data_IF_595348891093
#
_entry.id   IF_595348891093
#
_cell.length_a   1.000
_cell.length_b   1.000
_cell.length_c   1.000
_cell.angle_alpha   90.00
_cell.angle_beta   90.00
_cell.angle_gamma   90.00
#
_symmetry.space_group_name_H-M   'P 1'
#
loop_
_entity.id
_entity.type
_entity.pdbx_description
1 polymer ?
#
# COMPACT_ATOMS: atom_id res chain seq x y z
N UNK A 1 15.80 11.82 5.82
CA UNK A 1 15.23 10.61 6.25
C UNK A 1 15.28 9.23 5.30
N UNK A 2 15.89 8.05 5.91
CA UNK A 2 16.41 6.87 5.41
C UNK A 2 15.15 5.77 5.60
N UNK A 3 14.75 5.50 4.29
CA UNK A 3 13.15 4.64 4.37
C UNK A 3 14.04 2.96 3.73
N UNK A 4 13.10 2.20 4.34
CA UNK A 4 13.07 0.76 3.58
C UNK A 4 11.78 0.29 3.25
N UNK A 5 10.93 -0.15 1.89
CA UNK A 5 9.89 -0.82 2.12
C UNK A 5 9.89 -1.90 2.11
N UNK A 6 8.68 -2.69 2.11
CA UNK A 6 8.55 -4.30 1.17
C UNK A 6 7.23 -4.70 1.20
N UNK A 7 6.73 -5.41 0.49
CA UNK A 7 5.75 -5.79 0.21
C UNK A 7 5.60 -7.42 1.09
N UNK A 8 4.20 -7.45 1.29
CA UNK A 8 4.17 -9.37 1.88
C UNK A 8 2.58 -9.48 1.31
N UNK A 9 2.44 -10.80 1.14
CA UNK A 9 1.14 -11.63 1.26
C UNK A 9 0.55 -11.90 2.34
N UNK A 10 -0.83 -12.79 2.22
CA UNK A 10 -1.73 -13.02 3.78
C UNK A 10 -0.85 -14.36 4.57
N UNK A 11 0.09 -14.68 3.61
CA UNK A 11 1.34 -15.95 4.58
C UNK A 11 2.27 -14.93 4.92
N UNK A 12 2.48 -13.63 5.22
CA UNK A 12 3.42 -12.88 5.80
C UNK A 12 5.15 -13.04 4.54
N UNK A 13 4.97 -13.50 3.84
CA UNK A 13 6.04 -13.50 2.34
C UNK A 13 6.40 -12.73 1.54
N UNK A 14 7.79 -11.89 1.87
CA UNK A 14 8.05 -11.13 0.77
C UNK A 14 7.74 -11.53 -0.39
N UNK A 15 7.33 -10.12 -1.00
CA UNK A 15 6.75 -10.61 -2.79
C UNK A 15 6.21 -9.38 -3.41
N UNK A 16 6.97 -9.39 -4.86
CA UNK A 16 6.42 -8.77 -5.70
C UNK A 16 5.17 -9.03 -6.95
N UNK A 17 4.63 -10.32 -6.65
CA UNK A 17 3.78 -10.90 -7.24
C UNK A 17 2.62 -11.58 -6.39
N UNK A 18 1.42 -11.43 -6.60
CA UNK A 18 0.31 -11.46 -6.11
C UNK A 18 -1.16 -12.06 -6.81
N UNK A 19 -1.90 -12.71 -6.58
CA UNK A 19 -3.03 -13.20 -7.31
C UNK A 19 -3.94 -12.62 -6.81
N UNK A 20 -5.15 -11.98 -7.65
CA UNK A 20 -6.13 -11.50 -7.65
C UNK A 20 -6.78 -12.05 -6.42
N UNK A 21 -7.30 -10.86 -5.76
CA UNK A 21 -7.87 -11.49 -3.54
C UNK A 21 -7.19 -11.73 -3.22
N UNK A 22 -5.72 -11.40 -3.20
CA UNK A 22 -4.63 -11.86 -2.14
C UNK A 22 -5.03 -10.51 -1.18
N UNK A 23 -4.41 -11.50 0.10
CA UNK A 23 -4.48 -9.64 0.52
C UNK A 23 -2.99 -9.30 0.48
N UNK A 24 -2.38 -7.88 0.26
CA UNK A 24 -1.33 -7.08 0.65
C UNK A 24 -1.18 -6.04 1.48
N UNK A 25 0.41 -5.89 1.76
CA UNK A 25 0.63 -5.14 2.71
C UNK A 25 1.74 -4.19 2.68
N UNK A 26 2.10 -3.38 2.81
CA UNK A 26 3.55 -2.30 2.88
C UNK A 26 3.72 -2.36 3.92
N UNK A 27 5.02 -2.63 4.45
CA UNK A 27 6.01 -2.89 5.73
C UNK A 27 6.87 -1.20 5.44
N UNK A 28 6.91 0.07 6.00
CA UNK A 28 7.59 1.29 5.40
C UNK A 28 8.57 1.53 6.87
N UNK A 29 10.13 1.17 6.75
CA UNK A 29 10.61 1.21 8.10
C UNK A 29 11.01 2.49 7.76
N UNK A 30 11.32 3.06 8.64
CA UNK A 30 12.13 4.94 8.61
C UNK A 30 13.06 4.83 9.75
N UNK A 31 14.06 5.75 9.13
CA UNK A 31 15.45 6.22 10.47
C UNK A 31 15.26 7.59 9.82
N UNK A 32 15.35 8.79 10.96
CA UNK A 32 15.41 9.97 10.74
C UNK A 32 16.99 10.29 12.21
N UNK A 33 17.34 11.96 11.34
CA UNK A 33 18.67 12.11 12.59
C UNK A 33 17.95 13.20 13.73
N UNK A 34 17.12 14.09 13.25
CA UNK A 34 16.11 15.06 13.97
C UNK A 34 15.57 14.30 14.87
N UNK A 35 16.06 14.22 16.69
CA UNK A 35 15.13 14.46 17.55
C UNK A 35 14.24 15.23 17.85
N UNK A 36 14.03 16.27 17.67
CA UNK A 36 13.56 17.01 18.07
C UNK A 36 11.65 16.85 17.28
N UNK A 37 12.35 15.93 15.94
CA UNK A 37 11.07 15.47 15.32
C UNK A 37 9.87 13.72 16.41
N UNK A 38 10.77 13.59 17.10
CA UNK A 38 9.59 12.66 18.50
C UNK A 38 8.90 13.31 18.59
N UNK A 39 7.73 12.64 19.05
CA UNK A 39 6.57 13.14 19.01
C UNK A 39 5.86 13.64 17.64
N UNK A 40 6.06 14.20 17.24
CA UNK A 40 5.29 14.67 15.91
C UNK A 40 4.46 13.50 15.19
N UNK A 41 3.61 13.55 14.27
CA UNK A 41 2.96 13.29 13.61
C UNK A 41 2.99 12.45 12.03
N UNK A 42 3.63 11.20 11.93
CA UNK A 42 3.74 10.80 10.59
C UNK A 42 2.73 10.24 9.42
N UNK A 43 2.64 10.84 8.50
CA UNK A 43 1.49 11.29 7.58
C UNK A 43 2.12 10.35 6.63
N UNK A 44 1.24 9.26 5.62
CA UNK A 44 2.16 8.49 4.80
C UNK A 44 1.01 8.84 3.79
N UNK A 45 1.65 8.96 2.28
CA UNK A 45 0.16 8.57 1.37
C UNK A 45 1.08 7.42 0.35
N UNK A 46 0.23 6.66 -0.24
CA UNK A 46 0.65 5.87 -0.97
C UNK A 46 -0.48 5.48 -1.83
N UNK A 47 0.66 6.31 -3.16
CA UNK A 47 -0.39 5.90 -4.78
C UNK A 47 0.12 4.62 -5.57
N UNK A 48 -0.66 3.69 -6.06
CA UNK A 48 -0.85 2.69 -6.67
C UNK A 48 -1.34 3.04 -8.12
N UNK A 49 -0.72 3.46 -9.35
CA UNK A 49 -0.76 3.42 -10.63
C UNK A 49 -0.75 2.33 -11.13
N UNK A 50 -2.03 2.14 -12.55
CA UNK A 50 -1.66 1.27 -13.05
C UNK A 50 -0.61 1.18 -14.53
N UNK A 51 -0.61 0.20 -15.64
CA UNK A 51 0.67 0.25 -16.34
C UNK A 51 0.29 1.60 -17.53
N UNK A 52 -0.44 2.54 -17.35
CA UNK A 52 -0.97 3.80 -17.80
C UNK A 52 -0.91 4.80 -17.33
N UNK A 53 0.17 5.15 -16.12
CA UNK A 53 0.28 5.50 -14.78
C UNK A 53 -0.71 6.37 -14.62
N UNK A 54 -2.53 5.79 -14.38
CA UNK A 54 -3.31 6.42 -13.56
C UNK A 54 -3.46 5.45 -12.13
N UNK A 55 -3.62 6.63 -11.64
CA UNK A 55 -3.77 6.63 -9.64
C UNK A 55 -5.01 6.10 -9.73
N UNK A 56 -4.90 4.43 -9.52
CA UNK A 56 -5.81 4.08 -8.87
C UNK A 56 -6.62 3.20 -7.64
N UNK A 57 -5.39 3.77 -6.73
CA UNK A 57 -5.67 3.37 -5.33
C UNK A 57 -4.80 5.12 -4.74
N UNK A 58 -5.23 5.63 -3.67
CA UNK A 58 -4.67 6.62 -3.22
C UNK A 58 -4.92 6.22 -1.29
N UNK A 59 -4.05 5.72 -0.88
CA UNK A 59 -4.19 5.53 0.88
C UNK A 59 -2.64 6.14 1.80
N UNK A 60 -4.29 6.98 2.84
CA UNK A 60 -3.89 7.83 3.97
C UNK A 60 -4.02 7.52 5.08
N UNK A 61 -2.89 7.23 5.91
CA UNK A 61 -3.25 6.86 7.16
C UNK A 61 -3.88 7.97 8.16
N UNK A 62 -3.62 9.32 7.77
CA UNK A 62 -4.54 9.85 8.87
C UNK A 62 -6.51 10.49 8.05
N UNK A 63 -6.25 10.46 6.82
CA UNK A 63 -7.54 10.17 6.26
C UNK A 63 -8.43 8.99 6.77
N UNK A 64 -7.83 7.94 6.73
CA UNK A 64 -8.56 6.65 7.72
C UNK A 64 -8.53 6.42 8.93
N UNK A 65 -8.05 7.49 9.50
CA UNK A 65 -8.22 7.60 11.22
C UNK A 65 -6.63 7.30 12.35
N UNK A 66 -5.97 6.88 11.06
CA UNK A 66 -4.45 6.02 12.03
C UNK A 66 -4.00 6.94 12.18
N UNK A 67 -3.93 7.78 13.44
CA UNK A 67 -2.58 9.02 13.25
C UNK A 67 -1.18 7.75 14.07
N UNK A 68 -0.23 8.26 12.96
CA UNK A 68 1.23 7.39 13.37
C UNK A 68 2.04 8.42 14.43
N UNK A 69 2.15 8.44 15.37
CA UNK A 69 3.17 9.32 16.27
C UNK A 69 4.64 8.75 16.27
N UNK A 70 5.69 9.24 16.13
CA UNK A 70 6.99 9.21 15.98
C UNK A 70 7.29 9.58 17.38
N UNK A 71 7.33 7.82 18.21
CA UNK A 71 8.35 7.58 19.30
C UNK A 71 9.50 7.74 19.47
N UNK A 72 10.65 7.19 18.71
CA UNK A 72 11.90 7.35 18.62
C UNK A 72 12.18 7.95 17.05
N UNK A 73 13.54 8.17 16.74
CA UNK A 73 14.18 8.08 15.42
C UNK A 73 13.98 7.47 14.27
N UNK A 74 13.46 5.81 14.84
CA UNK A 74 13.25 4.55 13.90
C UNK A 74 12.18 4.10 14.31
N UNK A 75 10.91 3.92 13.14
CA UNK A 75 10.13 2.91 13.42
C UNK A 75 9.62 2.62 12.14
N UNK A 76 8.69 2.15 12.22
CA UNK A 76 7.79 0.91 11.34
C UNK A 76 6.14 1.48 11.41
N UNK A 77 6.05 2.10 10.41
CA UNK A 77 4.38 1.89 9.83
C UNK A 77 3.83 0.80 8.87
N UNK A 78 2.99 -0.14 8.82
CA UNK A 78 2.54 -1.10 8.19
C UNK A 78 0.73 -0.46 7.90
N UNK A 79 0.81 -0.86 6.43
CA UNK A 79 -0.54 -0.44 5.59
C UNK A 79 -0.88 -2.21 5.04
N UNK A 80 -2.17 -2.06 5.78
CA UNK A 80 -3.11 -4.03 5.41
C UNK A 80 -3.92 -3.42 4.55
N UNK A 81 -3.89 -4.15 3.34
CA UNK A 81 -5.35 -3.78 2.18
C UNK A 81 -5.44 -5.50 2.12
N UNK A 82 -6.53 -5.75 3.27
CA UNK A 82 -7.61 -7.25 3.03
C UNK A 82 -8.25 -7.23 1.44
N UNK A 83 -7.56 -8.42 0.88
CA UNK A 83 -8.33 -8.66 -0.19
C UNK A 83 -8.22 -7.32 -1.47
N UNK A 84 -7.03 -7.13 -2.13
CA UNK A 84 -6.83 -6.15 -3.08
C UNK A 84 -7.98 -5.74 -3.71
N UNK A 85 -8.55 -5.20 -4.39
CA UNK A 85 -9.31 -4.81 -4.74
C UNK A 85 -8.93 -4.64 -6.27
N UNK A 86 -7.98 -5.14 -6.47
CA UNK A 86 -7.36 -4.54 -7.99
C UNK A 86 -7.17 -5.80 -9.34
N UNK A 87 -8.03 -5.39 -10.35
CA UNK A 87 -7.52 -6.71 -11.43
C UNK A 87 -6.55 -6.90 -11.66
N UNK A 88 -6.13 -8.09 -12.66
CA UNK A 88 -4.66 -8.25 -13.26
C UNK A 88 -4.41 -7.01 -13.81
N UNK A 89 -2.54 -7.29 -13.93
CA UNK A 89 -2.01 -6.27 -14.39
C UNK A 89 -0.86 -6.01 -13.80
N UNK A 90 0.10 -4.76 -14.12
CA UNK A 90 1.29 -4.61 -13.37
C UNK A 90 1.07 -3.21 -13.43
N UNK A 91 1.64 -2.67 -11.80
CA UNK A 91 1.36 -1.67 -11.06
C UNK A 91 2.50 -0.89 -10.34
N UNK A 92 2.51 0.09 -10.41
CA UNK A 92 3.41 1.17 -9.69
C UNK A 92 3.22 1.74 -8.18
N UNK A 93 3.74 1.53 -6.88
CA UNK A 93 3.58 2.32 -5.58
C UNK A 93 4.76 3.90 -6.05
N UNK A 94 4.55 4.53 -5.71
CA UNK A 94 5.07 5.99 -5.35
C UNK A 94 4.85 6.30 -3.36
N UNK A 95 5.28 7.18 -2.79
CA UNK A 95 5.15 6.99 -0.84
C UNK A 95 5.52 8.01 -1.41
N UNK A 96 4.82 8.94 -0.16
CA UNK A 96 5.03 9.97 -0.10
C UNK A 96 5.28 10.54 1.85
N UNK A 97 6.07 10.82 2.36
CA UNK A 97 5.89 11.09 3.72
C UNK A 97 6.20 12.51 4.31
N UNK A 98 5.06 12.74 5.16
CA UNK A 98 5.26 14.04 5.82
C UNK A 98 5.13 13.89 7.09
N UNK A 99 5.83 15.26 8.01
CA UNK A 99 5.78 15.29 9.12
C UNK A 99 5.41 16.44 10.33
N UNK A 100 4.10 16.55 10.90
CA UNK A 100 3.96 17.89 11.23
C UNK A 100 3.19 18.31 9.85
N UNK A 101 3.00 18.10 8.78
CA UNK A 101 1.87 18.92 7.79
C UNK A 101 3.22 19.74 7.04
N UNK A 102 4.60 20.22 7.58
CA UNK A 102 4.84 21.12 7.13
C UNK A 102 6.48 20.83 6.61
N UNK A 103 7.20 19.60 6.75
CA UNK A 103 8.21 18.61 6.16
C UNK A 103 7.63 17.97 5.85
N UNK A 104 7.75 17.96 3.88
CA UNK A 104 7.85 17.19 3.16
C UNK A 104 8.79 16.05 2.54
N UNK A 105 9.03 14.82 2.97
CA UNK A 105 9.96 13.83 2.45
C UNK A 105 9.13 13.42 1.20
N UNK A 106 9.27 13.86 0.17
CA UNK A 106 8.90 12.85 -1.17
C UNK A 106 9.64 11.69 -1.48
N UNK A 107 9.59 10.81 -1.08
CA UNK A 107 10.33 9.49 -1.95
C UNK A 107 9.47 9.24 -2.82
N UNK A 108 10.30 9.73 -3.87
CA UNK A 108 9.50 8.99 -5.30
C UNK A 108 10.31 8.11 -6.00
N UNK A 109 10.07 7.04 -4.65
CA UNK A 109 10.45 6.00 -5.07
C UNK A 109 9.33 4.61 -5.86
N UNK A 110 9.86 4.47 -7.15
CA UNK A 110 8.55 3.81 -7.93
C UNK A 110 9.32 2.18 -7.57
N UNK A 111 8.04 1.60 -6.81
CA UNK A 111 8.28 -0.15 -6.70
C UNK A 111 7.23 -0.54 -7.76
N UNK A 112 7.27 -1.85 -8.26
CA UNK A 112 6.20 -2.46 -9.09
C UNK A 112 6.13 -3.88 -8.62
N UNK A 113 4.96 -3.69 -8.75
CA UNK A 113 4.00 -5.11 -8.36
C UNK A 113 3.28 -5.69 -9.55
N UNK A 114 3.06 -6.81 -9.87
CA UNK A 114 2.42 -7.89 -10.74
C UNK A 114 0.73 -8.28 -10.04
N UNK A 115 -0.17 -8.06 -10.21
CA UNK A 115 -1.56 -8.73 -10.07
C UNK A 115 -1.37 -10.29 -10.94
N UNK A 116 -1.43 -11.19 -10.98
CA UNK A 116 -2.26 -12.58 -11.81
C UNK A 116 -3.25 -13.19 -11.87
N UNK A 117 -3.44 -13.85 -12.15
CA UNK A 117 -5.28 -14.49 -12.28
C UNK A 117 -5.32 -15.24 -10.83
N UNK A 118 -6.59 -14.91 -10.31
CA UNK A 118 -6.67 -15.42 -9.27
C UNK A 118 -8.30 -15.58 -8.63
N UNK A 119 -9.11 -16.44 -7.62
CA UNK A 119 -10.36 -16.59 -7.50
C UNK A 119 -10.99 -15.35 -6.35
N UNK A 120 -10.88 -14.06 -6.66
CA UNK A 120 -11.44 -12.80 -5.71
C UNK A 120 -12.56 -13.25 -4.70
N UNK A 121 -13.83 -14.18 -5.20
CA UNK A 121 -14.67 -14.20 -4.56
C UNK A 121 -14.95 -16.06 -4.24
N UNK A 122 -13.91 -16.48 -4.34
CA UNK A 122 -13.38 -17.55 -3.25
C UNK A 122 -14.64 -18.77 -3.81
N UNK A 123 -15.11 -19.05 -4.73
CA UNK A 123 -16.09 -19.72 -5.60
C UNK A 123 -16.03 -21.30 -6.56
N UNK A 124 -14.48 -20.81 -6.78
CA UNK A 124 -13.96 -21.79 -7.31
C UNK A 124 -14.52 -21.69 -9.27
N UNK A 125 -15.37 -20.81 -9.52
CA UNK A 125 -15.77 -20.51 -10.81
C UNK A 125 -14.50 -19.22 -11.58
N UNK A 126 -14.22 -19.97 -12.59
CA UNK A 126 -13.32 -18.71 -13.40
C UNK A 126 -13.83 -17.65 -13.68
N UNK A 127 -13.07 -16.52 -13.67
CA UNK A 127 -13.97 -15.53 -13.98
C UNK A 127 -13.03 -14.88 -15.30
N UNK A 128 -14.30 -15.61 -16.35
CA UNK A 128 -14.27 -15.21 -17.49
C UNK A 128 -14.10 -13.88 -18.26
N UNK A 129 -14.79 -12.87 -17.55
CA UNK A 129 -14.59 -11.27 -17.70
C UNK A 129 -13.40 -10.99 -16.51
N UNK A 130 -12.81 -10.32 -17.79
CA UNK A 130 -11.23 -9.35 -16.66
C UNK A 130 -11.92 -8.06 -16.35
N UNK A 131 -11.92 -7.43 -15.23
CA UNK A 131 -11.72 -6.62 -14.11
C UNK A 131 -10.98 -5.51 -14.10
N UNK A 132 -10.86 -4.32 -14.26
CA UNK A 132 -10.03 -3.44 -13.57
C UNK A 132 -10.08 -3.59 -11.58
N UNK A 133 -11.12 -3.65 -11.47
CA UNK A 133 -11.53 -3.25 -10.36
C UNK A 133 -12.13 -4.49 -9.92
N UNK A 134 -12.59 -5.39 -8.43
CA UNK A 134 -13.28 -6.20 -8.03
C UNK A 134 -14.14 -5.71 -6.76
N UNK A 135 -15.17 -6.00 -7.10
CA UNK A 135 -15.97 -5.81 -5.29
C UNK A 135 -17.26 -6.76 -4.97
N UNK A 136 -17.34 -7.18 -3.88
CA UNK A 136 -18.58 -7.75 -3.23
C UNK A 136 -20.28 -7.38 -3.73
N UNK A 137 -20.76 -8.31 -4.09
CA UNK A 137 -21.90 -7.65 -4.70
C UNK A 137 -22.91 -8.83 -3.72
N UNK A 138 -23.77 -8.63 -3.48
CA UNK A 138 -25.00 -9.02 -2.65
C UNK A 138 -26.04 -9.53 -3.59
N UNK A 139 -26.60 -10.51 -4.14
CA UNK A 139 -27.69 -10.63 -5.28
C UNK A 139 -28.83 -10.86 -4.53
N UNK A 140 -29.96 -10.72 -4.56
CA UNK A 140 -31.30 -10.69 -4.12
C UNK A 140 -32.42 -11.61 -5.54
#
# INVERSE_FOLDING_TARGET
>A
MRKMRKMFNQNNTETSSFNVGDDFSIKLKYTFKDQNLVGSNLQVKISLNNSTQTEVLNLNNEVTGFVHKLKTTSGEIICEIPKIPLGEGTYSISIQATINSGVSDILKEICSFEIIPGDYFGTGIANITKSNYYCKSNWK
#
